data_IF_032023566337
#
_entry.id   IF_032023566337
#
_cell.length_a   1.000
_cell.length_b   1.000
_cell.length_c   1.000
_cell.angle_alpha   90.00
_cell.angle_beta   90.00
_cell.angle_gamma   90.00
#
_symmetry.space_group_name_H-M   'P 1'
#
loop_
_entity.id
_entity.type
_entity.pdbx_description
1 polymer ?
#
# COMPACT_ATOMS: atom_id res chain seq x y z
N UNK A 1 -1.51 -34.75 -6.88
CA UNK A 1 -1.36 -34.94 -7.95
C UNK A 1 -1.15 -33.00 -8.52
N UNK A 2 0.11 -32.79 -8.79
CA UNK A 2 0.77 -31.38 -8.62
C UNK A 2 0.47 -31.64 -10.16
N UNK A 3 -0.85 -30.68 -10.94
CA UNK A 3 -1.02 -30.36 -12.64
C UNK A 3 -0.19 -29.48 -12.85
N UNK A 4 1.10 -29.62 -13.18
CA UNK A 4 2.41 -28.61 -14.22
C UNK A 4 1.82 -27.44 -15.19
N UNK A 5 1.09 -26.70 -14.99
CA UNK A 5 0.70 -25.67 -15.89
C UNK A 5 1.56 -25.63 -16.98
N UNK A 6 0.95 -25.43 -18.22
CA UNK A 6 2.08 -25.44 -19.55
C UNK A 6 2.74 -24.44 -19.61
N UNK A 7 4.47 -25.03 -19.70
CA UNK A 7 5.65 -24.28 -19.73
C UNK A 7 5.43 -23.20 -21.55
N UNK A 8 5.54 -22.01 -21.28
CA UNK A 8 6.04 -21.44 -22.44
C UNK A 8 6.91 -22.10 -23.46
N UNK A 9 7.08 -22.52 -24.42
CA UNK A 9 8.11 -23.51 -25.20
C UNK A 9 9.30 -22.78 -24.83
N UNK A 10 10.24 -23.95 -23.74
CA UNK A 10 11.29 -23.32 -23.15
C UNK A 10 12.65 -23.37 -24.14
N UNK A 11 13.16 -22.29 -24.15
CA UNK A 11 14.44 -21.94 -24.65
C UNK A 11 15.18 -23.23 -23.67
N UNK A 12 15.91 -24.07 -23.81
CA UNK A 12 16.63 -24.68 -23.39
C UNK A 12 17.98 -24.52 -22.07
N UNK A 13 18.65 -23.59 -22.90
CA UNK A 13 19.22 -22.99 -22.78
C UNK A 13 19.25 -21.94 -21.09
N UNK A 14 17.41 -21.46 -20.98
CA UNK A 14 17.20 -20.57 -19.86
C UNK A 14 17.46 -21.40 -18.59
N UNK A 15 17.70 -21.41 -17.60
CA UNK A 15 17.88 -22.06 -16.17
C UNK A 15 16.44 -22.43 -16.18
N UNK A 16 15.55 -23.18 -14.97
CA UNK A 16 14.22 -23.13 -14.68
C UNK A 16 14.15 -21.82 -13.72
N UNK A 17 12.95 -21.72 -13.75
CA UNK A 17 12.58 -20.68 -13.02
C UNK A 17 12.33 -20.77 -11.85
N UNK A 18 12.02 -19.72 -10.38
CA UNK A 18 11.78 -19.76 -9.83
C UNK A 18 10.38 -19.92 -9.65
N UNK A 19 9.76 -21.17 -8.19
CA UNK A 19 8.48 -20.62 -7.87
C UNK A 19 7.90 -19.64 -7.59
N UNK A 20 6.67 -18.93 -7.54
CA UNK A 20 5.89 -17.85 -7.34
C UNK A 20 4.75 -17.94 -6.58
N UNK A 21 4.71 -17.07 -5.43
CA UNK A 21 3.59 -17.41 -4.77
C UNK A 21 3.38 -18.33 -3.38
N UNK A 22 4.27 -18.90 -3.41
CA UNK A 22 4.91 -20.23 -2.11
C UNK A 22 4.48 -19.14 -0.88
N UNK A 23 5.12 -20.25 0.17
CA UNK A 23 5.42 -19.36 1.19
C UNK A 23 6.80 -19.31 1.52
N UNK A 24 7.75 -19.52 0.48
CA UNK A 24 9.33 -18.89 0.67
C UNK A 24 9.10 -17.96 0.13
N UNK A 25 8.61 -17.66 -1.33
CA UNK A 25 8.29 -16.42 -1.68
C UNK A 25 7.62 -15.50 -1.08
N UNK A 26 6.41 -15.60 -0.42
CA UNK A 26 5.95 -14.80 0.59
C UNK A 26 7.00 -14.42 1.29
N UNK A 27 8.00 -14.97 1.69
CA UNK A 27 8.82 -14.74 2.84
C UNK A 27 9.93 -14.05 2.61
N UNK A 28 10.50 -14.37 1.45
CA UNK A 28 11.58 -13.43 0.52
C UNK A 28 11.19 -13.41 -0.57
N UNK A 29 10.48 -12.71 -1.44
CA UNK A 29 10.21 -12.64 -3.20
C UNK A 29 11.39 -11.99 -3.67
N UNK A 30 12.48 -11.31 -3.42
CA UNK A 30 13.65 -11.05 -3.96
C UNK A 30 14.63 -11.53 -4.60
N UNK A 31 14.86 -12.92 -3.88
CA UNK A 31 15.93 -13.94 -5.09
C UNK A 31 14.98 -14.11 -6.44
N UNK A 32 13.62 -14.49 -5.66
CA UNK A 32 12.69 -14.45 -7.09
C UNK A 32 12.92 -13.73 -8.70
N UNK A 33 12.65 -12.52 -7.69
CA UNK A 33 12.30 -11.07 -8.68
C UNK A 33 13.30 -10.84 -9.31
N UNK A 34 14.63 -11.41 -8.71
CA UNK A 34 15.83 -10.76 -9.50
C UNK A 34 16.26 -11.56 -10.79
N UNK A 35 15.76 -13.19 -10.42
CA UNK A 35 15.90 -13.91 -11.49
C UNK A 35 15.15 -13.25 -12.64
N UNK A 36 13.58 -12.65 -12.39
CA UNK A 36 12.56 -12.65 -13.53
C UNK A 36 13.22 -11.28 -14.47
N UNK A 37 14.35 -10.50 -13.41
CA UNK A 37 14.43 -8.91 -14.25
C UNK A 37 15.88 -9.53 -15.51
N UNK A 38 16.34 -10.44 -14.52
CA UNK A 38 17.44 -10.93 -15.50
C UNK A 38 17.20 -11.31 -16.81
N UNK A 39 15.78 -12.69 -16.66
CA UNK A 39 15.83 -13.75 -17.44
C UNK A 39 14.51 -13.48 -18.37
N UNK A 40 13.64 -12.92 -17.31
CA UNK A 40 11.65 -12.87 -17.92
C UNK A 40 11.21 -11.88 -17.52
N UNK A 41 11.79 -10.39 -17.99
CA UNK A 41 11.38 -9.12 -17.40
C UNK A 41 10.08 -9.29 -17.32
N UNK A 42 9.25 -9.58 -18.60
CA UNK A 42 8.05 -9.34 -18.46
C UNK A 42 7.66 -10.82 -18.58
N UNK A 43 6.59 -11.11 -17.93
CA UNK A 43 6.67 -12.24 -17.58
C UNK A 43 5.06 -12.97 -17.40
N UNK A 44 4.77 -13.98 -18.12
CA UNK A 44 3.49 -14.47 -18.14
C UNK A 44 3.31 -15.80 -17.10
N UNK A 45 2.48 -15.28 -15.98
CA UNK A 45 2.27 -16.33 -15.14
C UNK A 45 0.94 -16.32 -14.67
N UNK A 46 0.69 -17.78 -14.11
CA UNK A 46 -0.72 -18.12 -13.46
C UNK A 46 -0.49 -17.93 -12.01
N UNK A 47 -1.53 -17.14 -11.52
CA UNK A 47 -1.87 -16.34 -10.43
C UNK A 47 -2.50 -17.56 -9.02
N UNK A 48 -2.59 -17.19 -8.28
CA UNK A 48 -3.20 -18.59 -7.04
C UNK A 48 -4.53 -18.26 -7.38
N UNK A 49 -5.43 -17.11 -7.97
CA UNK A 49 -6.59 -17.08 -8.31
C UNK A 49 -6.91 -17.87 -9.33
N UNK A 50 -5.76 -18.21 -9.90
CA UNK A 50 -6.10 -19.26 -11.56
C UNK A 50 -5.92 -18.14 -12.38
N UNK A 51 -5.99 -16.81 -12.68
CA UNK A 51 -6.01 -15.60 -13.51
C UNK A 51 -4.95 -15.88 -14.37
N UNK A 52 -4.59 -15.76 -15.48
CA UNK A 52 -3.12 -15.50 -15.99
C UNK A 52 -3.02 -14.25 -16.07
N UNK A 53 -1.79 -13.91 -15.71
CA UNK A 53 -1.45 -12.23 -15.92
C UNK A 53 0.11 -12.04 -16.31
N UNK A 54 0.74 -10.63 -16.92
CA UNK A 54 1.88 -10.19 -17.09
C UNK A 54 2.35 -9.67 -16.03
N UNK A 55 3.70 -10.08 -15.61
CA UNK A 55 4.66 -9.62 -14.50
C UNK A 55 5.45 -8.74 -15.09
N UNK A 56 5.73 -7.05 -14.97
CA UNK A 56 6.68 -6.28 -15.31
C UNK A 56 7.88 -6.05 -14.45
N UNK A 57 8.92 -6.87 -14.01
CA UNK A 57 9.57 -6.14 -13.58
C UNK A 57 10.71 -5.50 -13.32
N UNK A 58 11.27 -4.74 -14.67
CA UNK A 58 12.14 -3.81 -14.60
C UNK A 58 12.11 -2.96 -14.64
N UNK A 59 12.58 -1.98 -13.63
CA UNK A 59 12.42 -0.40 -13.21
C UNK A 59 11.65 0.18 -15.18
N UNK A 60 12.28 0.17 -16.00
CA UNK A 60 12.33 1.03 -17.04
C UNK A 60 10.92 0.79 -17.83
N UNK A 61 10.32 -0.89 -18.01
CA UNK A 61 9.40 -0.88 -18.20
C UNK A 61 8.25 -1.02 -17.30
N UNK A 62 8.03 -1.05 -16.11
CA UNK A 62 7.25 -0.57 -15.12
C UNK A 62 6.95 0.44 -15.40
N UNK A 63 8.30 1.72 -15.46
CA UNK A 63 7.66 3.22 -15.45
C UNK A 63 6.84 3.13 -16.77
N UNK A 64 7.65 2.70 -17.94
CA UNK A 64 6.52 2.90 -19.23
C UNK A 64 4.81 2.13 -18.60
N UNK A 65 5.06 0.64 -18.33
CA UNK A 65 3.49 0.57 -18.31
C UNK A 65 3.13 1.23 -17.23
N UNK A 66 3.30 1.84 -16.18
CA UNK A 66 2.65 2.35 -15.33
C UNK A 66 1.91 3.95 -15.99
N UNK A 67 2.21 4.37 -17.08
CA UNK A 67 1.98 5.55 -17.50
C UNK A 67 1.25 5.56 -18.95
N UNK A 68 1.41 4.02 -19.44
CA UNK A 68 0.79 3.68 -20.58
C UNK A 68 -0.89 3.92 -20.46
N UNK A 69 -1.17 4.69 -21.55
CA UNK A 69 -2.68 4.59 -21.17
C UNK A 69 -3.44 3.44 -22.21
N UNK A 70 -2.99 2.90 -22.79
CA UNK A 70 -3.30 1.42 -23.45
C UNK A 70 -3.29 0.34 -22.30
N UNK A 71 -3.15 0.61 -20.85
CA UNK A 71 -3.03 -0.25 -20.10
C UNK A 71 -4.46 0.11 -19.13
N UNK A 72 -5.47 0.38 -19.10
CA UNK A 72 -6.88 0.71 -18.30
C UNK A 72 -6.72 -0.27 -17.25
N UNK A 73 -7.66 1.02 -16.00
CA UNK A 73 -7.59 0.54 -14.85
C UNK A 73 -8.92 -0.41 -15.01
N UNK A 74 -9.66 0.31 -15.75
CA UNK A 74 -11.15 -0.17 -15.49
C UNK A 74 -11.32 -2.06 -15.86
N UNK A 75 -11.82 -2.89 -14.65
CA UNK A 75 -12.00 -4.17 -14.99
C UNK A 75 -12.68 -4.64 -15.94
N UNK A 76 -13.97 -3.65 -16.50
CA UNK A 76 -14.30 -4.73 -18.19
C UNK A 76 -13.74 -4.79 -19.02
N UNK A 77 -12.21 -3.76 -19.27
CA UNK A 77 -11.15 -4.74 -20.12
C UNK A 77 -10.98 -5.50 -20.20
N UNK A 78 -10.80 -6.64 -18.91
CA UNK A 78 -10.86 -8.09 -19.17
C UNK A 78 -11.09 -8.90 -19.86
N UNK A 79 -10.33 -9.98 -20.61
CA UNK A 79 -10.75 -10.21 -21.73
C UNK A 79 -11.15 -12.19 -21.21
N UNK A 80 -11.15 -12.54 -19.90
CA UNK A 80 -11.28 -13.62 -19.24
C UNK A 80 -12.47 -14.05 -18.88
N UNK A 81 -12.72 -15.57 -18.74
CA UNK A 81 -13.98 -16.20 -18.52
C UNK A 81 -14.31 -15.98 -16.99
N UNK A 82 -12.85 -15.83 -15.74
CA UNK A 82 -13.18 -15.32 -14.60
C UNK A 82 -14.15 -14.15 -14.19
N UNK A 83 -13.93 -13.31 -14.79
CA UNK A 83 -14.61 -12.04 -14.99
C UNK A 83 -15.66 -12.30 -15.37
N UNK A 84 -16.17 -12.59 -16.13
CA UNK A 84 -17.57 -12.76 -16.63
C UNK A 84 -18.43 -13.71 -15.29
N UNK A 85 -17.84 -14.55 -14.74
CA UNK A 85 -18.35 -15.26 -13.54
C UNK A 85 -17.98 -14.54 -11.89
N UNK A 86 -18.20 -12.92 -12.08
CA UNK A 86 -17.88 -12.34 -10.94
C UNK A 86 -17.12 -12.85 -9.67
N UNK A 87 -15.97 -13.67 -9.69
CA UNK A 87 -15.15 -14.49 -9.23
C UNK A 87 -14.20 -13.48 -8.24
N UNK A 88 -14.37 -12.20 -8.02
CA UNK A 88 -13.92 -11.39 -7.64
C UNK A 88 -13.82 -11.08 -6.22
N UNK A 89 -14.52 -12.06 -5.85
CA UNK A 89 -15.30 -12.01 -4.30
C UNK A 89 -16.21 -11.27 -3.70
N UNK A 90 -16.46 -10.28 -4.31
CA UNK A 90 -17.51 -9.12 -3.72
C UNK A 90 -18.89 -9.62 -4.94
N UNK A 91 -19.91 -9.76 -4.76
CA UNK A 91 -21.68 -10.16 -5.22
C UNK A 91 -22.18 -8.89 -5.38
N UNK A 92 -22.27 -9.09 -6.86
CA UNK A 92 -23.37 -8.09 -7.37
C UNK A 92 -23.11 -6.94 -7.84
N UNK A 93 -24.27 -6.14 -8.88
CA UNK A 93 -24.94 -4.78 -8.89
C UNK A 93 -24.55 -3.96 -8.04
N UNK A 94 -24.35 -3.59 -6.78
CA UNK A 94 -23.44 -2.84 -5.87
C UNK A 94 -21.88 -2.58 -6.02
N UNK A 95 -21.80 -3.99 -6.38
CA UNK A 95 -20.08 -3.61 -6.79
C UNK A 95 -19.55 -2.26 -7.92
N UNK A 96 -20.16 -2.37 -8.92
CA UNK A 96 -20.25 -1.35 -9.83
C UNK A 96 -19.63 0.28 -9.06
N UNK A 97 -20.54 0.26 -8.16
CA UNK A 97 -20.52 2.02 -7.39
C UNK A 97 -19.18 2.01 -6.05
N UNK A 98 -19.28 0.47 -5.45
CA UNK A 98 -17.90 1.19 -4.54
C UNK A 98 -16.47 1.11 -5.38
N UNK A 99 -16.88 0.65 -7.12
CA UNK A 99 -15.49 0.55 -7.80
C UNK A 99 -14.94 1.72 -8.89
N UNK A 100 -16.28 2.48 -8.67
CA UNK A 100 -15.59 3.72 -9.06
C UNK A 100 -15.63 4.44 -8.67
N UNK A 101 -14.38 4.28 -8.41
CA UNK A 101 -12.88 5.43 -7.71
C UNK A 101 -11.70 5.39 -8.52
N UNK A 102 -10.74 6.43 -8.05
CA UNK A 102 -9.40 6.59 -8.60
C UNK A 102 -8.71 5.52 -9.30
N UNK A 103 -8.71 4.72 -8.47
CA UNK A 103 -7.89 3.38 -8.57
C UNK A 103 -8.01 2.20 -10.06
N UNK A 104 -9.86 2.76 -10.47
CA UNK A 104 -10.25 1.81 -10.70
C UNK A 104 -11.09 2.39 -12.55
N UNK A 105 -10.81 3.19 -12.21
CA UNK A 105 -11.46 4.59 -13.61
C UNK A 105 -10.13 5.12 -14.51
N UNK A 106 -10.71 5.66 -15.57
CA UNK A 106 -9.88 5.75 -16.67
C UNK A 106 -10.31 7.56 -17.04
N UNK A 107 -8.92 8.31 -18.04
CA UNK A 107 -9.77 9.58 -18.78
C UNK A 107 -10.66 9.04 -19.47
N UNK A 108 -11.81 10.38 -19.21
CA UNK A 108 -12.01 11.43 -19.05
C UNK A 108 -12.08 11.31 -17.36
N UNK A 109 -12.86 10.45 -17.07
CA UNK A 109 -13.98 10.31 -15.57
C UNK A 109 -12.41 10.45 -14.62
N UNK A 110 -11.04 9.48 -14.74
CA UNK A 110 -10.31 9.83 -13.72
C UNK A 110 -9.76 11.12 -13.42
N UNK A 111 -9.44 11.61 -14.93
CA UNK A 111 -8.95 13.31 -14.84
C UNK A 111 -10.15 14.15 -13.71
N UNK A 112 -11.29 14.01 -14.41
CA UNK A 112 -12.14 14.93 -13.76
C UNK A 112 -12.13 14.83 -12.15
N UNK A 113 -12.60 13.49 -11.17
CA UNK A 113 -12.33 13.57 -10.02
C UNK A 113 -11.21 13.54 -9.36
N UNK A 114 -10.00 13.40 -9.88
CA UNK A 114 -8.74 13.23 -9.73
C UNK A 114 -8.37 15.14 -9.17
N UNK A 115 -8.79 16.15 -10.36
CA UNK A 115 -9.32 16.90 -10.27
C UNK A 115 -9.75 17.87 -9.11
N UNK A 116 -10.87 17.25 -8.94
CA UNK A 116 -12.03 17.33 -7.49
C UNK A 116 -11.03 17.01 -6.20
N UNK A 117 -11.25 16.04 -6.13
CA UNK A 117 -10.34 15.41 -5.09
C UNK A 117 -9.21 15.63 -4.21
N UNK A 118 -8.00 16.21 -5.21
CA UNK A 118 -6.41 16.93 -5.01
C UNK A 118 -6.91 18.88 -4.58
N UNK A 119 -8.03 19.37 -4.80
CA UNK A 119 -8.55 20.30 -4.32
C UNK A 119 -8.82 20.79 -2.45
N UNK A 120 -9.35 19.20 -2.05
CA UNK A 120 -9.82 18.69 -0.60
C UNK A 120 -8.28 18.15 -0.05
N UNK A 121 -7.83 17.05 -1.00
CA UNK A 121 -6.25 16.63 -0.30
C UNK A 121 -5.34 17.56 -0.69
N UNK A 122 -4.57 18.26 -0.33
CA UNK A 122 -3.44 19.16 -0.24
C UNK A 122 -1.97 19.09 0.50
N UNK A 123 -1.26 19.33 0.21
CA UNK A 123 -0.19 19.14 1.21
C UNK A 123 -0.05 20.28 1.88
N UNK A 124 -0.59 21.23 2.31
CA UNK A 124 -0.99 21.99 2.97
C UNK A 124 -2.20 21.72 4.37
N UNK A 125 -2.80 20.65 3.68
CA UNK A 125 -3.90 20.50 5.19
C UNK A 125 -2.89 19.05 5.58
N UNK A 126 -1.81 18.73 5.09
CA UNK A 126 -1.09 17.07 5.49
C UNK A 126 -0.23 17.57 6.35
N UNK A 127 0.22 18.67 6.22
CA UNK A 127 1.39 19.52 7.24
C UNK A 127 0.60 19.84 8.59
N UNK A 128 -0.82 20.70 8.47
CA UNK A 128 -1.42 21.25 9.34
C UNK A 128 -2.20 20.18 10.19
N UNK A 129 -1.65 19.00 9.44
CA UNK A 129 -2.42 17.57 10.16
C UNK A 129 -1.17 16.85 11.13
N UNK A 130 0.20 17.50 11.22
CA UNK A 130 1.02 16.82 11.41
C UNK A 130 1.15 16.99 12.96
N UNK A 131 0.83 17.84 13.78
CA UNK A 131 0.70 18.02 15.21
C UNK A 131 -0.57 16.97 15.86
N UNK A 132 -1.82 16.63 15.50
CA UNK A 132 -2.24 15.52 15.33
C UNK A 132 -1.71 13.85 14.84
N UNK A 133 -1.02 13.83 14.08
CA UNK A 133 -0.28 12.42 14.14
C UNK A 133 0.64 12.34 15.38
N UNK A 134 1.16 13.38 15.59
CA UNK A 134 2.27 13.52 16.61
C UNK A 134 1.33 13.24 17.87
N UNK A 135 0.36 13.74 18.26
CA UNK A 135 -0.28 13.29 19.64
C UNK A 135 -0.67 11.83 19.34
N UNK A 136 -1.27 11.40 18.73
CA UNK A 136 -1.91 10.07 18.40
C UNK A 136 -0.58 9.12 18.22
N UNK A 137 0.93 9.27 17.55
CA UNK A 137 2.08 8.97 17.76
C UNK A 137 2.33 8.72 19.30
N UNK A 138 2.48 9.77 20.18
CA UNK A 138 2.53 9.75 21.27
C UNK A 138 2.05 9.05 22.34
N UNK A 139 0.72 9.00 21.86
CA UNK A 139 -0.26 8.06 22.76
C UNK A 139 -0.48 6.69 22.49
N UNK A 140 -0.12 6.31 21.56
CA UNK A 140 -0.16 4.73 21.08
C UNK A 140 1.02 4.07 21.67
N UNK A 141 2.49 4.88 21.91
CA UNK A 141 3.54 4.55 22.40
C UNK A 141 3.37 4.33 23.94
N UNK A 142 2.94 5.62 24.63
CA UNK A 142 2.75 5.58 26.25
C UNK A 142 0.85 4.72 26.58
N UNK A 143 0.75 3.64 25.77
CA UNK A 143 0.48 2.42 26.31
C UNK A 143 0.62 1.22 26.63
N UNK A 144 2.20 1.17 25.90
CA UNK A 144 2.24 -0.07 26.27
C UNK A 144 3.80 0.57 25.99
N UNK A 145 5.34 1.28 26.54
CA UNK A 145 5.82 1.45 26.76
C UNK A 145 6.22 1.39 27.96
N UNK A 146 5.91 1.13 29.07
CA UNK A 146 5.86 0.90 30.68
C UNK A 146 5.74 -0.67 30.86
N UNK A 147 5.19 -1.39 29.70
CA UNK A 147 5.74 -2.98 29.78
C UNK A 147 6.48 -4.02 29.83
N UNK A 148 8.13 -2.70 28.48
CA UNK A 148 8.86 -3.56 28.18
C UNK A 148 8.70 -4.51 27.27
N UNK A 149 7.65 -4.78 26.72
CA UNK A 149 7.12 -5.46 25.36
C UNK A 149 5.98 -4.92 24.65
N UNK A 150 5.99 -5.17 23.47
CA UNK A 150 4.74 -5.01 22.72
C UNK A 150 4.51 -5.52 21.47
N UNK A 151 3.62 -6.14 20.69
CA UNK A 151 3.34 -6.12 19.27
C UNK A 151 3.20 -4.83 18.59
N UNK A 152 4.18 -4.64 17.68
CA UNK A 152 4.28 -3.10 17.17
C UNK A 152 3.09 -3.03 16.17
N UNK A 153 3.09 -4.30 15.18
CA UNK A 153 1.76 -4.14 14.34
C UNK A 153 0.42 -3.97 15.08
N UNK A 154 0.14 -4.66 16.14
CA UNK A 154 -1.63 -4.65 16.25
C UNK A 154 -1.61 -3.29 17.39
N UNK A 155 -0.67 -2.95 18.38
CA UNK A 155 -0.49 -2.21 19.40
C UNK A 155 -0.06 -0.79 18.29
N UNK A 156 0.55 -0.62 17.37
CA UNK A 156 1.00 0.67 17.01
C UNK A 156 0.96 0.96 15.65
N UNK A 157 1.83 0.03 14.78
CA UNK A 157 1.68 0.26 13.58
C UNK A 157 -0.05 0.35 12.59
N UNK A 158 -1.20 -0.78 13.18
CA UNK A 158 -1.92 -0.82 12.96
C UNK A 158 -3.13 0.76 13.22
N UNK A 159 -3.15 0.73 14.36
CA UNK A 159 -3.89 1.87 15.15
C UNK A 159 -3.38 3.50 14.81
N UNK A 160 -2.33 3.07 14.23
CA UNK A 160 -2.00 4.88 13.90
C UNK A 160 -2.37 5.44 12.91
N UNK A 161 -2.65 4.95 11.88
CA UNK A 161 -3.41 5.51 10.74
C UNK A 161 -4.30 5.21 10.32
N UNK A 162 -5.38 4.59 10.95
CA UNK A 162 -7.03 4.09 11.36
C UNK A 162 -7.14 4.99 11.97
N UNK A 163 -6.78 5.66 12.86
CA UNK A 163 -7.28 6.89 13.84
C UNK A 163 -7.00 8.39 13.10
N UNK A 164 -6.02 8.35 12.53
CA UNK A 164 -5.04 9.25 11.56
C UNK A 164 -6.46 9.75 10.53
N UNK A 165 -6.57 8.72 9.52
CA UNK A 165 -6.89 8.86 8.16
C UNK A 165 -8.71 8.66 8.97
N UNK A 166 -9.44 8.87 9.91
CA UNK A 166 -10.58 8.37 10.42
C UNK A 166 -10.82 9.62 11.05
N UNK A 167 -9.42 10.53 11.68
CA UNK A 167 -10.34 12.03 12.09
C UNK A 167 -9.49 13.07 10.71
N UNK A 168 -8.65 12.85 10.13
CA UNK A 168 -8.50 13.67 8.35
C UNK A 168 -10.09 13.63 8.12
N UNK A 169 -10.83 12.14 7.91
CA UNK A 169 -12.37 12.10 6.96
C UNK A 169 -13.30 13.15 7.99
N UNK A 170 -12.87 13.22 8.81
CA UNK A 170 -14.19 14.02 9.82
C UNK A 170 -15.11 12.58 10.95
N UNK A 171 -14.93 11.41 10.73
CA UNK A 171 -15.31 10.37 11.35
C UNK A 171 -15.12 10.84 13.04
N UNK A 172 -16.19 10.93 13.57
CA UNK A 172 -16.13 10.97 15.53
C UNK A 172 -15.65 10.26 16.18
N UNK A 173 -15.23 10.82 17.46
CA UNK A 173 -14.16 9.75 17.67
C UNK A 173 -15.01 8.47 18.22
N UNK A 174 -16.14 8.50 19.30
CA UNK A 174 -17.09 7.46 19.06
C UNK A 174 -17.07 6.05 18.38
N UNK A 175 -16.65 6.35 16.86
CA UNK A 175 -17.00 5.81 16.06
C UNK A 175 -16.11 4.71 15.31
N UNK A 176 -14.78 5.60 15.85
CA UNK A 176 -13.32 4.89 15.13
C UNK A 176 -12.95 3.87 15.56
N UNK A 177 -13.57 3.61 17.02
CA UNK A 177 -13.45 2.04 17.02
C UNK A 177 -14.13 0.93 16.36
N UNK A 178 -15.10 1.15 16.16
CA UNK A 178 -15.95 0.82 14.82
C UNK A 178 -15.13 0.53 13.35
N UNK A 179 -14.69 1.50 13.16
CA UNK A 179 -13.78 1.61 11.73
C UNK A 179 -12.58 0.68 11.83
N UNK A 180 -11.66 0.74 13.25
CA UNK A 180 -11.03 -0.22 13.30
C UNK A 180 -10.65 -1.72 13.48
N UNK A 181 -12.16 -2.11 13.66
CA UNK A 181 -12.58 -3.41 13.75
C UNK A 181 -13.22 -3.97 12.53
N UNK A 182 -13.66 -2.92 12.01
CA UNK A 182 -14.12 -3.36 10.12
C UNK A 182 -13.29 -3.47 9.73
N UNK A 183 -11.89 -2.37 9.67
CA UNK A 183 -10.58 -2.06 8.84
C UNK A 183 -9.75 -3.77 9.51
N UNK A 184 -9.85 -4.23 10.40
CA UNK A 184 -8.98 -5.39 10.93
C UNK A 184 -9.29 -6.45 10.56
N UNK A 185 -10.51 -6.56 10.35
CA UNK A 185 -11.38 -7.65 9.47
C UNK A 185 -11.00 -7.94 8.03
N UNK A 186 -10.92 -6.94 7.26
CA UNK A 186 -10.62 -6.80 5.85
C UNK A 186 -9.26 -6.93 5.62
N UNK A 187 -7.94 -6.91 6.64
CA UNK A 187 -6.55 -6.92 6.37
C UNK A 187 -6.49 -8.19 7.12
N UNK A 188 -7.25 -9.03 7.69
CA UNK A 188 -6.99 -10.29 7.98
C UNK A 188 -7.96 -11.25 6.87
N UNK A 189 -6.61 -11.73 6.25
CA UNK A 189 -6.42 -12.70 5.07
C UNK A 189 -6.59 -14.11 5.80
N UNK A 190 -7.70 -14.82 5.54
CA UNK A 190 -7.86 -16.08 5.89
C UNK A 190 -8.45 -16.69 7.47
N UNK A 191 -8.25 -16.01 8.31
CA UNK A 191 -8.86 -16.52 9.61
C UNK A 191 -10.39 -15.64 10.04
N UNK A 192 -11.01 -15.07 9.26
CA UNK A 192 -12.18 -14.47 9.86
C UNK A 192 -13.21 -15.12 9.88
N UNK A 193 -14.87 -14.99 9.88
CA UNK A 193 -15.87 -15.92 10.13
C UNK A 193 -16.02 -15.58 8.43
N UNK A 194 -16.60 -16.51 7.84
CA UNK A 194 -17.17 -16.26 6.01
C UNK A 194 -18.32 -15.24 6.65
N UNK A 195 -17.83 -14.44 5.10
CA UNK A 195 -18.81 -13.14 5.10
C UNK A 195 -18.20 -11.68 5.64
N UNK A 196 -17.33 -12.00 6.83
CA UNK A 196 -16.78 -11.00 7.71
C UNK A 196 -16.30 -9.62 6.82
N UNK A 197 -15.35 -10.06 5.75
CA UNK A 197 -14.85 -9.18 4.77
C UNK A 197 -15.87 -8.27 4.38
N UNK A 198 -17.19 -8.84 3.67
CA UNK A 198 -18.36 -8.53 2.94
C UNK A 198 -19.11 -7.32 3.66
N UNK A 199 -19.65 -8.19 5.22
CA UNK A 199 -20.05 -7.46 6.11
C UNK A 199 -19.48 -6.15 6.24
N UNK A 200 -18.08 -6.47 6.83
CA UNK A 200 -17.39 -5.02 7.17
C UNK A 200 -17.23 -3.80 6.03
N UNK A 201 -16.88 -4.63 4.86
CA UNK A 201 -17.43 -3.23 3.69
C UNK A 201 -18.53 -2.84 3.06
N UNK A 202 -19.62 -3.40 3.98
CA UNK A 202 -21.47 -2.81 4.09
C UNK A 202 -21.16 -2.33 4.72
N UNK A 203 -20.80 -2.08 6.04
CA UNK A 203 -20.96 -1.47 7.04
C UNK A 203 -20.02 -0.17 6.80
N UNK A 204 -18.99 -0.48 6.32
CA UNK A 204 -18.31 1.20 6.44
C UNK A 204 -18.53 2.04 5.15
N UNK A 205 -19.33 1.29 4.35
CA UNK A 205 -19.57 1.90 3.20
C UNK A 205 -21.17 2.73 3.81
N UNK A 206 -22.49 1.80 4.15
CA UNK A 206 -23.44 2.50 4.91
C UNK A 206 -22.73 3.74 5.74
N UNK A 207 -21.98 3.62 6.56
CA UNK A 207 -21.94 4.65 7.32
C UNK A 207 -21.27 6.02 6.92
N UNK A 208 -20.32 5.31 5.69
CA UNK A 208 -19.43 6.93 5.51
C UNK A 208 -20.78 7.67 4.46
N UNK A 209 -21.67 6.90 3.72
CA UNK A 209 -23.13 7.32 3.25
C UNK A 209 -23.55 8.08 3.92
N UNK A 210 -23.85 7.92 5.16
CA UNK A 210 -24.45 8.15 6.40
C UNK A 210 -24.24 9.80 6.73
N UNK A 211 -22.31 9.62 7.08
CA UNK A 211 -21.80 10.84 7.51
C UNK A 211 -21.80 11.77 6.67
N UNK A 212 -21.81 11.46 4.62
CA UNK A 212 -21.66 11.89 3.68
C UNK A 212 -22.68 12.81 3.77
N UNK A 213 -23.90 12.29 4.10
CA UNK A 213 -25.12 13.29 3.71
C UNK A 213 -25.30 14.08 5.30
N UNK A 214 -24.91 13.55 6.61
CA UNK A 214 -25.47 14.83 7.80
C UNK A 214 -24.03 15.98 7.76
N UNK A 215 -22.88 15.37 7.25
CA UNK A 215 -21.93 16.68 6.85
C UNK A 215 -22.25 17.83 5.43
N UNK A 216 -23.25 17.21 4.62
CA UNK A 216 -24.05 18.04 3.38
C UNK A 216 -24.83 19.41 4.32
N UNK A 217 -24.97 19.18 5.36
CA UNK A 217 -26.40 20.25 6.19
C UNK A 217 -25.60 21.20 7.07
N UNK A 218 -23.98 20.13 7.56
CA UNK A 218 -23.30 20.46 8.67
C UNK A 218 -21.68 21.02 8.19
N UNK A 219 -20.96 21.27 7.04
CA UNK A 219 -19.87 21.23 6.59
C UNK A 219 -18.53 21.78 7.75
N UNK A 220 -18.06 20.81 8.20
CA UNK A 220 -16.75 21.08 9.05
C UNK A 220 -15.66 21.10 8.49
N UNK A 221 -14.30 21.30 9.50
CA UNK A 221 -13.01 21.28 8.46
C UNK A 221 -12.25 20.14 8.62
N UNK A 222 -12.78 19.33 7.64
CA UNK A 222 -12.33 17.50 7.60
C UNK A 222 -12.71 17.40 5.95
N UNK A 223 -11.87 16.66 5.60
CA UNK A 223 -11.67 16.02 4.31
C UNK A 223 -13.30 15.86 3.34
N UNK A 224 -13.89 14.79 4.58
CA UNK A 224 -15.67 14.82 3.68
C UNK A 224 -16.03 16.27 3.28
N UNK A 225 -15.91 17.31 4.61
CA UNK A 225 -16.63 18.75 3.96
C UNK A 225 -15.84 18.96 2.77
N UNK A 226 -14.58 19.00 2.52
CA UNK A 226 -13.58 19.52 1.39
C UNK A 226 -14.24 18.95 0.42
N UNK A 227 -14.52 17.33 0.27
CA UNK A 227 -14.45 16.49 -0.66
C UNK A 227 -16.22 17.30 -1.33
N UNK A 228 -17.20 17.33 -0.22
CA UNK A 228 -18.41 18.30 -0.18
C UNK A 228 -18.56 19.47 -0.99
N UNK A 229 -17.43 20.49 -0.81
CA UNK A 229 -17.02 21.86 -1.29
C UNK A 229 -16.74 22.24 -2.91
N UNK A 230 -15.70 20.65 -3.02
CA UNK A 230 -14.83 20.82 -4.36
C UNK A 230 -15.91 21.09 -5.60
N UNK A 231 -15.73 22.03 -6.38
CA UNK A 231 -15.97 22.12 -6.97
C UNK A 231 -14.72 22.79 -8.52
N UNK A 232 -15.40 22.39 -9.40
CA UNK A 232 -14.40 22.60 -10.81
C UNK A 232 -15.45 22.72 -11.83
N UNK A 233 -15.26 24.44 -12.68
CA UNK A 233 -15.97 24.86 -13.33
C UNK A 233 -17.46 24.51 -13.11
N UNK A 234 -18.11 24.56 -12.33
CA UNK A 234 -19.52 23.90 -11.66
C UNK A 234 -19.75 22.24 -12.11
N UNK A 235 -19.14 22.04 -11.91
CA UNK A 235 -18.58 20.19 -11.64
C UNK A 235 -18.34 19.93 -10.43
N UNK A 236 -19.17 19.06 -9.88
CA UNK A 236 -19.61 18.56 -8.00
C UNK A 236 -18.86 16.65 -8.39
N UNK A 237 -18.53 16.44 -6.61
CA UNK A 237 -18.77 15.13 -6.59
C UNK A 237 -20.18 14.58 -6.18
N UNK A 238 -20.53 13.85 -7.32
CA UNK A 238 -22.42 13.13 -6.56
C UNK A 238 -21.84 12.53 -5.40
N UNK A 239 -23.22 12.14 -4.89
CA UNK A 239 -23.20 11.15 -3.34
C UNK A 239 -22.24 10.10 -3.32
N UNK A 240 -22.52 9.17 -4.23
CA UNK A 240 -21.94 8.29 -4.27
C UNK A 240 -20.33 8.20 -4.95
N UNK A 241 -20.05 9.11 -6.24
CA UNK A 241 -18.61 9.46 -5.93
C UNK A 241 -17.69 9.77 -4.46
N UNK A 242 -18.59 10.63 -3.57
CA UNK A 242 -17.95 11.32 -2.69
C UNK A 242 -17.91 9.85 -2.01
N UNK A 243 -18.82 8.98 -1.82
CA UNK A 243 -18.91 7.57 -0.89
C UNK A 243 -17.13 6.99 -1.45
N UNK A 244 -17.55 6.84 -2.37
CA UNK A 244 -16.62 5.64 -3.45
C UNK A 244 -15.27 6.18 -2.65
N UNK A 245 -14.96 7.81 -3.08
CA UNK A 245 -13.95 8.57 -2.41
C UNK A 245 -13.50 8.40 -1.43
N UNK A 246 -14.18 8.88 -0.30
CA UNK A 246 -14.16 8.75 1.41
C UNK A 246 -13.63 7.00 1.68
N UNK A 247 -14.38 6.14 0.99
CA UNK A 247 -14.64 4.30 1.10
C UNK A 247 -12.66 4.21 0.40
N UNK A 248 -12.29 4.81 -0.65
CA UNK A 248 -10.80 4.48 -1.30
C UNK A 248 -9.59 4.94 -0.35
N UNK A 249 -10.07 6.26 -0.03
CA UNK A 249 -8.84 7.10 1.10
C UNK A 249 -9.09 6.38 1.97
N UNK A 250 -10.03 5.51 2.83
CA UNK A 250 -9.39 5.10 3.76
C UNK A 250 -9.01 3.55 3.54
N UNK A 251 -9.62 2.97 2.88
CA UNK A 251 -9.06 1.54 2.58
C UNK A 251 -7.33 1.97 2.14
N UNK A 252 -7.08 2.74 0.98
CA UNK A 252 -5.85 3.11 0.81
C UNK A 252 -4.63 3.34 1.51
N UNK A 253 -5.42 4.32 2.66
CA UNK A 253 -4.89 5.39 3.61
C UNK A 253 -3.95 4.54 4.85
N UNK A 254 -4.97 3.29 5.18
CA UNK A 254 -4.07 2.67 6.28
C UNK A 254 -3.52 1.53 6.06
N UNK A 255 -3.79 0.67 5.39
CA UNK A 255 -2.62 -0.67 5.19
C UNK A 255 -1.64 -0.49 5.01
N UNK A 256 -1.37 0.37 3.89
CA UNK A 256 -0.06 0.59 3.38
C UNK A 256 0.87 1.53 3.97
N UNK A 257 -0.08 2.34 5.01
CA UNK A 257 1.44 2.58 6.06
C UNK A 257 1.59 1.76 7.10
N UNK A 258 0.73 0.56 7.60
CA UNK A 258 0.86 -0.05 8.62
C UNK A 258 2.05 -0.58 7.97
N UNK A 259 1.98 -1.15 6.77
CA UNK A 259 3.13 -2.15 6.03
C UNK A 259 4.15 -1.16 6.22
N UNK A 260 4.00 0.23 5.51
CA UNK A 260 5.64 1.27 6.03
C UNK A 260 6.06 0.94 6.94
N UNK A 261 5.22 1.26 8.48
CA UNK A 261 6.01 1.43 9.69
C UNK A 261 6.78 -0.11 10.02
N UNK A 262 5.69 -1.44 10.19
CA UNK A 262 6.22 -2.98 10.05
C UNK A 262 7.31 -3.36 9.44
N UNK A 263 7.46 -2.82 8.32
CA UNK A 263 8.48 -3.17 7.22
C UNK A 263 9.77 -2.49 7.80
N UNK A 264 9.57 -1.13 7.88
CA UNK A 264 10.75 0.17 7.90
C UNK A 264 11.01 -0.57 9.26
N UNK A 265 10.31 -0.81 10.34
CA UNK A 265 11.19 -1.11 11.96
C UNK A 265 11.85 -2.59 11.64
N UNK A 266 10.81 -3.66 10.94
CA UNK A 266 11.81 -4.84 10.37
C UNK A 266 13.44 -4.80 9.81
N UNK A 267 13.09 -3.63 8.42
CA UNK A 267 14.45 -3.77 7.54
C UNK A 267 15.77 -2.89 8.49
N UNK A 268 15.08 -1.97 9.76
CA UNK A 268 16.28 -1.38 10.42
C UNK A 268 16.64 -3.01 11.69
N UNK A 269 15.69 -3.52 12.27
CA UNK A 269 16.52 -4.13 12.54
C UNK A 269 17.21 -5.44 11.78
N UNK A 270 17.18 -5.40 10.65
CA UNK A 270 17.63 -6.46 9.98
C UNK A 270 19.33 -5.66 9.52
N UNK A 271 19.33 -4.28 9.51
CA UNK A 271 20.45 -3.29 9.16
C UNK A 271 20.80 -2.65 10.73
N UNK A 272 21.88 -3.03 11.44
CA UNK A 272 21.69 -2.29 12.58
C UNK A 272 22.98 -1.42 11.89
N UNK A 273 23.15 -1.37 11.65
CA UNK A 273 24.34 -0.04 11.14
C UNK A 273 23.83 1.01 10.83
N UNK A 274 22.67 0.71 9.98
CA UNK A 274 22.07 1.95 9.25
C UNK A 274 20.60 2.43 10.60
N UNK A 275 20.42 1.13 11.51
CA UNK A 275 19.60 2.00 12.59
C UNK A 275 20.37 3.03 13.42
N UNK A 276 21.62 2.48 14.01
CA UNK A 276 22.55 3.30 15.11
C UNK A 276 22.94 4.55 14.17
N UNK A 277 22.58 4.87 13.12
CA UNK A 277 23.04 5.93 12.39
C UNK A 277 21.92 6.92 12.03
N UNK A 278 20.38 6.43 12.25
CA UNK A 278 19.25 6.78 11.95
C UNK A 278 19.07 7.50 13.56
N UNK A 279 19.17 6.62 14.40
CA UNK A 279 19.20 6.63 16.03
C UNK A 279 20.18 7.71 16.64
N UNK A 280 21.23 7.95 16.09
CA UNK A 280 22.49 9.27 16.32
C UNK A 280 21.90 10.24 15.66
N UNK A 281 21.63 10.47 14.43
CA UNK A 281 20.80 11.90 13.68
C UNK A 281 19.70 12.71 14.61
N UNK A 282 18.78 11.56 14.85
CA UNK A 282 17.54 11.92 15.80
C UNK A 282 17.98 12.45 16.87
N UNK A 283 19.11 11.80 17.71
CA UNK A 283 18.95 12.22 19.38
C UNK A 283 20.09 13.85 18.85
N UNK A 284 20.87 13.82 17.83
CA UNK A 284 21.61 15.57 17.36
C UNK A 284 20.62 16.59 17.34
N UNK A 285 18.58 15.61 17.62
CA UNK A 285 17.78 16.48 16.43
C UNK A 285 17.93 16.60 15.13
N UNK A 286 18.45 16.11 14.29
CA UNK A 286 18.75 16.11 12.73
C UNK A 286 17.83 15.41 12.24
N UNK A 287 16.67 15.99 11.16
CA UNK A 287 16.00 15.15 10.25
C UNK A 287 16.06 14.54 9.47
N UNK A 288 17.41 15.32 8.54
CA UNK A 288 17.53 15.01 7.28
C UNK A 288 17.32 13.62 6.86
N UNK A 289 18.22 12.48 7.63
CA UNK A 289 18.50 11.16 7.57
C UNK A 289 17.15 10.32 7.72
N UNK A 290 16.32 10.72 8.62
CA UNK A 290 14.53 10.29 8.59
C UNK A 290 14.10 10.72 7.24
N UNK A 291 13.83 11.89 7.22
CA UNK A 291 13.24 12.04 5.50
C UNK A 291 14.18 11.21 4.48
N UNK A 292 15.12 11.15 3.92
CA UNK A 292 15.22 10.06 2.89
C UNK A 292 15.35 9.01 3.22
N UNK A 293 15.52 8.65 4.57
CA UNK A 293 15.34 7.12 5.02
C UNK A 293 14.37 6.22 5.16
N UNK A 294 13.08 7.06 5.42
CA UNK A 294 11.65 6.78 4.89
C UNK A 294 11.41 6.41 3.13
N UNK A 295 11.97 7.51 2.75
CA UNK A 295 11.85 6.82 0.96
C UNK A 295 12.51 5.71 0.81
N UNK A 296 13.76 5.47 1.63
CA UNK A 296 14.80 4.07 1.38
C UNK A 296 14.73 2.97 1.68
N UNK A 297 13.16 3.00 2.71
CA UNK A 297 12.61 1.86 3.63
C UNK A 297 11.64 1.61 2.31
N UNK A 298 10.74 2.87 1.76
CA UNK A 298 9.52 2.60 0.43
C UNK A 298 9.97 1.69 -0.47
N UNK A 299 11.55 1.78 -0.80
CA UNK A 299 12.54 1.17 -2.27
C UNK A 299 12.50 -0.16 -1.72
N UNK A 300 13.24 0.26 -0.32
CA UNK A 300 14.14 -1.25 -0.38
C UNK A 300 13.01 -2.72 0.28
N UNK A 301 11.94 -2.46 1.36
CA UNK A 301 10.89 -3.68 1.31
C UNK A 301 9.39 -2.48 1.66
N UNK A 302 9.03 -2.13 0.38
CA UNK A 302 7.64 -1.28 0.57
C UNK A 302 6.78 -1.92 0.72
N UNK A 303 5.23 -1.17 1.13
CA UNK A 303 4.19 -1.70 1.50
C UNK A 303 3.33 -2.56 0.09
N UNK A 304 3.61 -1.84 -1.22
CA UNK A 304 3.43 -2.37 -1.89
C UNK A 304 3.88 -2.92 -2.68
N UNK A 305 4.01 -4.50 -2.90
CA UNK A 305 4.60 -5.38 -3.75
C UNK A 305 4.35 -5.18 -5.40
N UNK A 306 3.43 -5.23 -5.74
CA UNK A 306 2.84 -5.23 -6.67
C UNK A 306 1.54 -3.61 -7.23
N UNK A 307 1.60 -3.42 -8.34
CA UNK A 307 0.86 -2.37 -8.35
C UNK A 307 -0.58 -2.79 -8.87
N UNK A 308 -1.59 -1.83 -8.63
CA UNK A 308 -3.31 -2.18 -8.32
C UNK A 308 -3.11 -2.79 -10.63
N UNK A 309 -4.15 -3.49 -10.31
CA UNK A 309 -4.15 -4.41 -11.76
C UNK A 309 -4.32 -3.18 -13.07
N UNK A 310 -4.36 -3.75 -14.11
CA UNK A 310 -4.01 -2.97 -15.63
C UNK A 310 -4.61 -3.98 -16.32
N UNK A 311 -5.54 -3.48 -17.80
CA UNK A 311 -5.49 -4.67 -18.68
C UNK A 311 -5.17 -3.84 -20.15
N UNK A 312 -4.98 -4.76 -20.82
CA UNK A 312 -4.59 -4.26 -22.02
C UNK A 312 -6.18 -3.50 -23.08
N UNK A 313 -6.44 -2.07 -23.77
CA UNK A 313 -7.40 -1.79 -24.36
C UNK A 313 -7.10 -2.19 -25.73
N UNK A 314 -5.53 -2.13 -25.92
CA UNK A 314 -4.83 -2.43 -27.23
C UNK A 314 -3.91 -3.22 -27.10
N UNK A 315 -3.48 -3.80 -28.75
CA UNK A 315 -2.08 -4.79 -28.85
C UNK A 315 -0.62 -3.68 -28.47
N UNK A 316 -0.21 -4.25 -27.50
CA UNK A 316 1.20 -3.37 -27.26
C UNK A 316 1.81 -4.47 -27.01
N UNK A 317 3.69 -3.67 -27.37
CA UNK A 317 4.89 -4.26 -26.51
C UNK A 317 5.14 -3.65 -25.27
N UNK A 318 5.64 -5.10 -24.58
CA UNK A 318 6.35 -4.77 -23.71
C UNK A 318 7.25 -5.39 -23.05
N UNK A 319 8.59 -4.96 -22.75
CA UNK A 319 9.83 -5.58 -22.56
C UNK A 319 9.90 -6.74 -23.84
N UNK A 320 9.79 -6.63 -24.75
CA UNK A 320 10.11 -6.90 -26.31
C UNK A 320 8.86 -8.60 -26.17
N UNK A 321 8.00 -7.91 -25.40
CA UNK A 321 7.01 -9.65 -25.21
C UNK A 321 5.36 -8.89 -25.77
N UNK A 322 4.89 -9.50 -26.55
CA UNK A 322 3.19 -9.22 -27.34
C UNK A 322 2.24 -9.22 -26.37
N UNK A 323 1.74 -8.24 -26.13
CA UNK A 323 0.58 -8.02 -24.60
C UNK A 323 -0.55 -7.67 -25.58
N UNK A 324 -1.72 -9.10 -25.56
CA UNK A 324 -2.91 -9.36 -26.09
C UNK A 324 -4.18 -8.38 -25.43
N UNK A 325 -4.90 -7.79 -26.33
CA UNK A 325 -6.36 -7.07 -25.29
C UNK A 325 -7.10 -7.89 -24.75
N UNK A 326 -6.96 -7.33 -23.71
CA UNK A 326 -7.71 -7.79 -22.56
C UNK A 326 -6.91 -8.68 -21.46
N UNK A 327 -5.73 -8.76 -21.87
CA UNK A 327 -4.26 -9.20 -20.71
C UNK A 327 -4.50 -8.55 -19.58
N UNK A 328 -4.14 -9.06 -18.75
CA UNK A 328 -4.45 -8.34 -17.37
C UNK A 328 -2.89 -8.18 -17.03
N UNK A 329 -2.09 -6.84 -16.80
CA UNK A 329 -0.69 -6.23 -16.23
C UNK A 329 -0.14 -5.91 -14.78
N UNK A 330 0.51 -6.65 -14.38
CA UNK A 330 0.58 -6.41 -12.96
C UNK A 330 2.16 -5.97 -13.16
N UNK A 331 2.04 -4.60 -12.48
CA UNK A 331 3.64 -4.17 -12.30
C UNK A 331 4.38 -4.09 -10.78
N UNK A 332 5.28 -5.00 -10.82
CA UNK A 332 6.17 -5.65 -9.50
C UNK A 332 6.87 -4.04 -9.23
N UNK A 333 6.56 -3.42 -8.35
CA UNK A 333 7.16 -2.29 -7.99
C UNK A 333 8.43 -2.62 -7.03
N UNK A 334 8.10 -3.77 -6.05
CA UNK A 334 9.06 -4.18 -5.49
C UNK A 334 10.13 -4.68 -5.76
N UNK A 335 9.70 -5.74 -7.42
CA UNK A 335 11.24 -5.86 -8.15
C UNK A 335 11.57 -5.08 -8.74
N UNK A 336 10.98 -3.95 -9.54
CA UNK A 336 11.42 -2.58 -10.22
C UNK A 336 12.45 -1.85 -9.07
N UNK A 337 11.92 -1.62 -7.68
CA UNK A 337 12.89 -0.88 -6.82
C UNK A 337 13.46 -1.26 -6.68
N UNK A 338 13.84 -2.84 -6.57
CA UNK A 338 15.52 -3.16 -6.92
C UNK A 338 16.33 -3.48 -8.04
N UNK A 339 16.12 -2.43 -9.34
CA UNK A 339 16.76 -3.14 -10.42
C UNK A 339 17.77 -2.21 -10.59
N UNK A 340 18.82 -3.41 -10.85
CA UNK A 340 20.42 -3.06 -10.63
C UNK A 340 20.56 -1.96 -11.73
N UNK A 341 19.50 -1.88 -13.12
CA UNK A 341 20.34 -0.46 -13.79
C UNK A 341 20.11 0.44 -13.69
N UNK A 342 18.85 0.59 -12.97
CA UNK A 342 18.58 1.38 -11.60
C UNK A 342 19.03 2.24 -10.63
N UNK A 343 19.35 1.77 -9.93
CA UNK A 343 19.96 1.84 -8.91
C UNK A 343 21.23 1.44 -8.22
N UNK A 344 21.97 1.75 -7.47
CA UNK A 344 23.24 0.99 -7.59
C UNK A 344 23.31 0.32 -5.97
N UNK A 345 24.14 -0.49 -6.24
CA UNK A 345 23.56 -1.87 -5.08
C UNK A 345 22.10 -1.46 -4.80
N UNK A 346 21.34 -2.43 -5.11
CA UNK A 346 19.69 -1.85 -5.00
C UNK A 346 19.59 -2.79 -3.94
N UNK A 347 19.73 -4.10 -3.40
CA UNK A 347 20.16 -4.89 -2.59
C UNK A 347 20.61 -4.48 -1.14
N UNK A 348 20.98 -3.14 -0.98
CA UNK A 348 21.86 -2.83 -0.03
C UNK A 348 20.72 -1.55 0.61
N UNK A 349 20.29 -1.52 1.92
CA UNK A 349 19.64 0.08 2.98
C UNK A 349 20.96 0.87 2.81
N UNK A 350 20.38 1.88 2.58
CA UNK A 350 21.07 2.91 2.53
C UNK A 350 20.23 4.71 3.01
N UNK A 351 20.28 4.43 3.78
CA UNK A 351 18.94 5.51 4.43
C UNK A 351 19.43 6.99 4.12
N UNK A 352 20.93 7.10 3.51
CA UNK A 352 21.26 8.09 3.30
C UNK A 352 21.23 8.49 1.62
N UNK A 353 20.62 7.45 0.85
CA UNK A 353 20.13 7.49 -0.67
C UNK A 353 19.81 8.93 -1.36
N UNK A 354 20.54 9.34 -1.90
CA UNK A 354 19.75 10.78 -2.62
C UNK A 354 19.27 10.43 -3.61
N UNK A 355 19.75 9.73 -5.05
CA UNK A 355 19.18 9.36 -5.99
C UNK A 355 18.12 8.53 -5.61
N UNK A 356 16.98 8.45 -5.19
CA UNK A 356 15.83 7.58 -4.61
C UNK A 356 14.69 7.63 -5.57
N UNK A 357 14.66 7.96 -7.03
CA UNK A 357 13.33 7.88 -7.81
C UNK A 357 12.83 6.65 -7.70
N UNK A 358 11.92 5.91 -6.41
CA UNK A 358 11.64 4.50 -6.68
C UNK A 358 9.80 4.64 -7.14
N UNK A 359 9.17 3.59 -7.32
CA UNK A 359 8.17 3.35 -7.34
C UNK A 359 7.09 3.02 -6.42
N UNK A 360 7.48 3.19 -5.02
CA UNK A 360 6.75 2.72 -4.06
C UNK A 360 5.38 3.38 -4.24
N UNK A 361 5.65 4.64 -4.74
CA UNK A 361 4.35 5.54 -4.36
C UNK A 361 3.39 5.39 -6.00
N UNK A 362 3.60 4.52 -7.11
CA UNK A 362 3.18 4.39 -8.52
C UNK A 362 3.79 5.32 -9.87
N UNK A 363 3.29 5.40 -10.65
CA UNK A 363 3.64 7.01 -11.59
C UNK A 363 2.71 6.72 -12.70
N UNK A 364 2.61 8.17 -13.08
CA UNK A 364 1.78 8.50 -14.24
C UNK A 364 0.77 9.39 -13.04
N UNK A 365 -0.44 9.44 -13.81
CA UNK A 365 -1.70 9.32 -13.57
C UNK A 365 -2.61 8.88 -12.26
N UNK A 366 -1.72 7.91 -12.12
CA UNK A 366 -2.18 7.39 -11.08
C UNK A 366 -1.17 7.82 -9.75
N UNK A 367 -0.13 7.80 -9.96
CA UNK A 367 0.61 8.53 -8.63
C UNK A 367 -0.01 8.99 -7.20
N UNK A 368 0.30 7.91 -6.56
CA UNK A 368 -0.02 8.37 -5.10
C UNK A 368 -0.76 9.24 -4.46
N UNK A 369 -2.30 9.49 -4.36
CA UNK A 369 -2.76 11.30 -3.86
C UNK A 369 -1.89 10.92 -2.23
N UNK A 370 -2.17 10.07 -1.63
CA UNK A 370 -1.63 10.09 -0.06
C UNK A 370 -0.63 10.32 0.17
N UNK A 371 0.71 9.96 -0.97
CA UNK A 371 2.29 10.38 -0.48
C UNK A 371 2.53 11.18 0.34
N UNK A 372 2.06 12.48 0.63
CA UNK A 372 2.23 13.31 1.74
C UNK A 372 1.73 13.35 2.89
N UNK A 373 0.48 12.46 2.98
CA UNK A 373 0.41 11.91 3.88
C UNK A 373 1.21 10.38 4.71
N UNK A 374 1.70 9.38 3.92
CA UNK A 374 2.02 8.21 4.31
C UNK A 374 3.67 8.30 4.74
N UNK A 375 4.00 9.85 4.46
CA UNK A 375 5.65 10.03 4.52
C UNK A 375 5.29 10.67 5.92
N UNK A 376 4.60 11.93 6.30
CA UNK A 376 4.35 12.41 7.45
C UNK A 376 4.05 10.79 8.45
N UNK A 377 3.45 10.25 8.57
CA UNK A 377 2.85 9.38 9.29
C UNK A 377 4.29 8.19 9.34
N UNK A 378 4.71 8.07 8.25
CA UNK A 378 6.24 7.22 8.56
C UNK A 378 7.31 8.00 9.34
N UNK A 379 7.32 9.34 8.71
CA UNK A 379 8.17 10.20 9.66
C UNK A 379 8.18 9.81 11.10
N UNK A 380 7.02 10.25 11.44
CA UNK A 380 6.68 10.81 12.81
C UNK A 380 6.82 9.67 13.76
N UNK A 381 6.10 8.20 12.83
CA UNK A 381 6.18 7.45 13.71
C UNK A 381 7.19 6.34 13.89
N UNK A 382 8.41 6.29 12.85
CA UNK A 382 9.70 5.89 12.81
C UNK A 382 10.44 6.71 14.27
N UNK A 383 10.62 7.99 13.62
CA UNK A 383 11.58 9.19 14.36
C UNK A 383 10.44 8.64 16.22
N UNK A 384 9.48 9.20 16.30
CA UNK A 384 9.25 9.30 17.60
C UNK A 384 9.81 7.31 17.98
N UNK A 385 8.88 6.52 17.53
CA UNK A 385 9.25 5.21 18.35
C UNK A 385 10.80 5.10 18.29
N UNK A 386 11.96 5.48 17.49
CA UNK A 386 13.29 4.85 17.79
C UNK A 386 13.49 6.48 18.95
N UNK A 387 13.46 7.76 18.80
CA UNK A 387 13.52 8.40 20.21
C UNK A 387 13.22 7.77 21.34
N UNK A 388 11.57 7.39 21.38
CA UNK A 388 11.15 6.89 23.06
C UNK A 388 11.89 5.88 23.60
N UNK A 389 11.86 4.79 22.51
CA UNK A 389 12.28 3.35 22.47
C UNK A 389 13.67 2.59 21.85
N UNK A 390 14.62 3.50 22.26
CA UNK A 390 16.20 3.58 21.66
C UNK A 390 16.98 2.05 21.86
N UNK A 391 16.25 1.64 22.83
CA UNK A 391 17.18 -0.24 23.09
C UNK A 391 15.73 -1.28 22.43
N UNK A 392 14.61 -0.73 21.74
CA UNK A 392 13.83 -1.64 20.73
C UNK A 392 14.71 -2.79 19.86
N UNK A 393 14.02 -4.01 20.10
CA UNK A 393 15.01 -4.77 19.52
C UNK A 393 13.73 -6.12 19.43
N UNK A 394 13.98 -7.11 18.47
CA UNK A 394 12.75 -8.47 18.64
C UNK A 394 12.65 -8.87 19.54
N UNK A 395 11.92 -9.51 19.75
CA UNK A 395 11.09 -10.31 21.20
C UNK A 395 11.48 -12.06 20.80
N UNK A 396 11.56 -12.09 19.15
CA UNK A 396 11.45 -13.43 18.67
C UNK A 396 12.62 -13.37 17.37
N UNK A 397 13.19 -14.65 17.08
CA UNK A 397 14.45 -14.68 16.23
C UNK A 397 13.09 -14.17 14.38
N UNK A 398 14.21 -13.48 14.06
CA UNK A 398 13.54 -13.23 12.54
C UNK A 398 12.98 -14.36 11.84
N UNK A 399 13.27 -15.33 12.01
CA UNK A 399 12.89 -16.73 11.41
C UNK A 399 11.24 -16.87 11.61
N UNK A 400 10.96 -16.24 12.86
CA UNK A 400 9.59 -17.01 13.22
C UNK A 400 8.48 -15.60 13.16
N UNK A 401 8.80 -14.63 12.87
CA UNK A 401 8.11 -13.43 11.63
C UNK A 401 7.38 -13.85 10.75
N UNK A 402 6.13 -13.76 10.72
CA UNK A 402 5.37 -14.07 9.30
C UNK A 402 4.73 -13.01 8.54
N UNK A 403 5.19 -13.57 7.74
CA UNK A 403 4.18 -12.62 6.94
C UNK A 403 2.94 -12.50 6.04
N UNK A 404 2.40 -11.71 5.60
CA UNK A 404 1.03 -11.89 5.16
C UNK A 404 1.43 -12.52 3.76
N UNK A 405 0.43 -13.48 3.35
CA UNK A 405 0.10 -13.84 2.05
C UNK A 405 -0.47 -12.72 1.47
N UNK A 406 -0.31 -12.17 0.20
CA UNK A 406 -0.93 -11.78 -0.17
C UNK A 406 -0.56 -11.45 -1.71
N UNK A 407 -1.32 -10.46 -2.97
CA UNK A 407 -0.62 -10.58 -4.30
C UNK A 407 -0.36 -9.37 -4.18
N UNK A 408 -0.58 -8.19 -3.82
CA UNK A 408 -0.74 -6.57 -3.51
C UNK A 408 0.36 -6.07 -2.69
N UNK A 409 0.02 -6.69 -1.77
CA UNK A 409 0.05 -5.59 -0.48
C UNK A 409 1.51 -6.94 0.52
N UNK A 410 2.44 -5.95 0.82
CA UNK A 410 3.38 -6.96 1.70
C UNK A 410 3.80 -6.30 2.98
N UNK A 411 3.58 -7.03 3.97
CA UNK A 411 3.67 -6.44 5.67
C UNK A 411 3.81 -7.45 6.48
N UNK A 412 4.09 -7.60 7.25
CA UNK A 412 4.35 -8.60 8.52
C UNK A 412 2.94 -8.97 9.39
N UNK A 413 3.04 -9.54 9.57
CA UNK A 413 1.25 -10.40 10.85
C UNK A 413 1.69 -9.90 12.36
N UNK A 414 2.44 -10.54 12.44
CA UNK A 414 3.07 -9.59 14.34
C UNK A 414 4.23 -8.89 13.75
N UNK A 415 4.87 -8.28 14.73
CA UNK A 415 6.24 -7.46 15.19
C UNK A 415 5.94 -7.65 16.38
N UNK A 416 6.52 -8.76 17.63
CA UNK A 416 7.10 -9.07 18.69
C UNK A 416 8.33 -8.03 19.28
N UNK A 417 8.30 -7.12 19.61
CA UNK A 417 9.48 -6.40 20.27
C UNK A 417 9.58 -6.41 21.60
N UNK A 418 10.80 -6.16 22.48
CA UNK A 418 11.00 -5.66 23.75
C UNK A 418 12.32 -4.60 24.00
N UNK A 419 12.05 -3.92 24.80
CA UNK A 419 12.81 -3.04 25.12
C UNK A 419 12.73 -2.66 26.78
N UNK A 420 13.56 -1.66 27.36
CA UNK A 420 13.03 -0.80 28.88
C UNK A 420 12.04 -0.27 29.41
N UNK A 421 11.38 -1.02 30.19
CA UNK A 421 10.40 -0.31 30.50
C UNK A 421 10.73 1.27 30.74
N UNK A 422 9.91 2.14 30.48
CA UNK A 422 9.66 3.36 30.84
C UNK A 422 8.52 3.92 31.66
N UNK A 423 8.88 3.75 33.41
CA UNK A 423 7.89 4.43 33.90
C UNK A 423 8.09 6.42 34.16
N UNK A 424 7.38 6.72 33.85
CA UNK A 424 7.13 8.49 33.96
C UNK A 424 7.02 8.73 35.22
#
# INVERSE_FOLDING_TARGET
MHDQSPADPADPSRPPGPTLFDWEFATDPYPAYAWLREHAPVHRTRLPSGVEAWLVTRYADARQALADQRLSKNPAHHAGPAHAKGKTGIPGERKAELMTHLLNIDPPDHTRLRRLVSKAFTPRRVAEFAPRVQELTDHLIGRFEGRGEADLIHEFAFPLPIYAICEMLGVPREDQDDFRDWAGMMIRHGGGPRGGVARSVKQMRAYLGELIHRKRDDLGNDLISDLIRASDHGDHLTEAEATAMAFILLFAGFETTVNLIGNGVHSLFMNPDQRERLQASLAAGESGLLETGVEELLRYDGPVELATWRYATRPLTLGGQAIAVGDPVLVVLAAADRDPERFAEPDTLDLSRSDNQHLGYGHGIHYCLGAPLARLEGQTALGTLLKRLPDLELAVPPTDLRWRGGLIMRGLRTLPVRFTPRND
#
